data_IF_276014082831
#
_entry.id   IF_276014082831
#
_cell.length_a   1.000
_cell.length_b   1.000
_cell.length_c   1.000
_cell.angle_alpha   90.00
_cell.angle_beta   90.00
_cell.angle_gamma   90.00
#
_symmetry.space_group_name_H-M   'P 1'
#
loop_
_entity.id
_entity.type
_entity.pdbx_description
1 polymer ?
#
# COMPACT_ATOMS: atom_id res chain seq x y z
N UNK A 1 10.42 -46.58 25.76
CA UNK A 1 10.91 -45.19 24.33
C UNK A 1 10.13 -44.41 25.08
N UNK A 2 10.86 -43.20 25.64
CA UNK A 2 9.79 -42.08 25.40
C UNK A 2 9.78 -41.48 24.16
N UNK A 3 8.62 -41.50 23.65
CA UNK A 3 7.87 -40.91 22.67
C UNK A 3 7.79 -38.73 22.64
N UNK A 4 8.62 -38.44 23.24
CA UNK A 4 8.27 -36.83 24.01
C UNK A 4 7.79 -36.19 22.60
N UNK A 5 6.96 -35.75 22.99
CA UNK A 5 6.30 -34.65 22.13
C UNK A 5 6.59 -33.60 21.63
N UNK A 6 8.06 -33.78 20.85
CA UNK A 6 8.96 -32.55 20.86
C UNK A 6 8.06 -31.54 19.64
N UNK A 7 7.50 -31.88 19.14
CA UNK A 7 6.25 -31.21 18.05
C UNK A 7 5.57 -29.89 19.02
N UNK A 8 4.91 -30.38 19.91
CA UNK A 8 3.97 -29.81 20.74
C UNK A 8 5.08 -28.58 21.68
N UNK A 9 6.14 -28.61 21.86
CA UNK A 9 7.67 -27.72 22.70
C UNK A 9 8.30 -26.84 21.34
N UNK A 10 7.23 -26.41 20.28
CA UNK A 10 8.22 -25.33 19.13
C UNK A 10 7.84 -23.79 20.23
N UNK A 11 9.53 -23.55 20.03
CA UNK A 11 9.57 -22.23 20.26
C UNK A 11 8.57 -21.68 20.28
N UNK A 12 7.31 -20.60 20.55
CA UNK A 12 6.14 -19.80 19.76
C UNK A 12 6.64 -19.13 19.15
N UNK A 13 5.73 -18.87 17.74
CA UNK A 13 5.90 -17.88 17.10
C UNK A 13 5.46 -16.98 17.19
N UNK A 14 6.37 -15.77 17.76
CA UNK A 14 5.99 -14.45 18.17
C UNK A 14 5.74 -13.90 17.40
N UNK A 15 4.20 -12.78 16.88
CA UNK A 15 4.32 -11.89 16.41
C UNK A 15 4.84 -10.42 17.14
N UNK A 16 5.52 -9.41 16.53
CA UNK A 16 5.81 -8.20 17.21
C UNK A 16 5.57 -6.74 16.56
N UNK A 17 5.07 -5.80 16.64
CA UNK A 17 5.59 -4.44 15.58
C UNK A 17 6.95 -4.11 15.62
N UNK A 18 7.63 -3.84 14.74
CA UNK A 18 8.57 -2.95 14.79
C UNK A 18 8.55 -1.57 13.76
N UNK A 19 9.28 -0.61 13.99
CA UNK A 19 9.06 0.52 13.44
C UNK A 19 10.69 0.00 12.31
N UNK A 20 10.03 0.31 10.90
CA UNK A 20 10.95 0.06 9.97
C UNK A 20 11.35 0.88 9.34
N UNK A 21 11.04 1.93 9.30
CA UNK A 21 11.36 3.45 9.40
C UNK A 21 10.63 5.06 9.63
N UNK A 22 11.45 5.97 10.53
CA UNK A 22 10.77 7.23 10.65
C UNK A 22 10.95 7.81 9.79
N UNK A 23 10.74 9.36 9.59
CA UNK A 23 11.31 10.33 8.68
C UNK A 23 10.54 12.14 8.94
N UNK A 24 11.29 12.86 9.13
CA UNK A 24 10.60 14.19 9.10
C UNK A 24 9.99 14.52 7.70
N UNK A 25 8.74 15.23 7.37
CA UNK A 25 8.27 15.16 6.06
C UNK A 25 9.36 16.46 5.16
N UNK A 26 9.91 17.39 5.74
CA UNK A 26 10.50 18.13 5.39
C UNK A 26 11.90 17.68 5.01
N UNK A 27 12.12 16.51 5.55
CA UNK A 27 13.73 15.48 5.04
C UNK A 27 12.91 14.91 3.32
N UNK A 28 12.85 15.26 2.26
CA UNK A 28 12.83 14.78 1.13
C UNK A 28 13.75 13.75 0.99
N UNK A 29 13.40 12.29 1.20
CA UNK A 29 14.17 11.27 0.80
C UNK A 29 14.22 10.94 -0.41
N UNK A 30 15.40 11.30 -1.22
CA UNK A 30 15.78 10.41 -2.42
C UNK A 30 14.98 8.89 -2.98
N UNK A 31 15.78 8.24 -1.90
CA UNK A 31 15.04 7.01 -1.60
C UNK A 31 15.19 6.59 0.17
N UNK A 32 14.35 5.12 -0.16
CA UNK A 32 14.45 4.28 0.97
C UNK A 32 15.76 3.97 1.99
N UNK A 33 16.44 3.76 0.91
CA UNK A 33 17.72 3.34 1.07
C UNK A 33 18.63 4.48 2.15
N UNK A 34 18.55 5.90 1.67
CA UNK A 34 18.92 6.77 2.84
C UNK A 34 18.57 7.22 4.03
N UNK A 35 17.09 6.64 4.35
CA UNK A 35 16.90 6.06 5.76
C UNK A 35 18.05 5.24 6.71
N UNK A 36 18.42 5.93 7.76
CA UNK A 36 19.28 5.52 8.87
C UNK A 36 18.70 4.11 9.09
N UNK A 37 19.58 2.93 8.55
CA UNK A 37 18.88 1.63 9.15
C UNK A 37 18.26 1.23 10.18
N UNK A 38 17.80 0.98 10.62
CA UNK A 38 16.89 0.52 12.01
C UNK A 38 16.86 -1.12 12.62
N UNK A 39 17.21 -1.64 13.51
CA UNK A 39 17.22 -3.06 13.95
C UNK A 39 16.22 -3.64 13.85
N UNK A 40 16.10 -5.08 12.68
CA UNK A 40 15.25 -5.70 12.75
C UNK A 40 14.77 -6.42 13.80
N UNK A 41 13.99 -5.77 14.65
CA UNK A 41 14.04 -6.46 16.28
C UNK A 41 12.85 -5.37 16.82
N UNK A 42 11.77 -6.18 17.29
CA UNK A 42 10.87 -5.60 17.92
C UNK A 42 11.07 -4.61 18.74
N UNK A 43 10.24 -3.38 18.54
CA UNK A 43 10.15 -2.26 19.83
C UNK A 43 10.16 -2.81 20.76
N UNK A 44 10.46 -2.08 22.08
CA UNK A 44 10.88 -2.65 23.73
C UNK A 44 10.23 -1.22 23.82
N UNK A 45 9.17 -1.51 25.32
CA UNK A 45 8.65 -0.98 25.84
C UNK A 45 9.70 0.19 26.84
N UNK A 46 9.65 1.58 26.21
CA UNK A 46 10.66 2.76 27.04
C UNK A 46 11.45 3.08 25.97
N UNK A 47 11.21 2.65 24.73
CA UNK A 47 12.26 3.16 23.82
C UNK A 47 11.56 4.21 23.14
N UNK A 48 12.45 5.14 22.98
CA UNK A 48 12.27 6.60 22.46
C UNK A 48 12.40 6.25 20.99
N UNK A 49 11.02 6.69 20.81
CA UNK A 49 10.88 6.01 18.71
C UNK A 49 11.53 7.52 18.12
N UNK A 50 11.08 8.81 18.59
CA UNK A 50 11.22 9.99 18.27
C UNK A 50 11.51 11.32 19.70
N UNK A 51 12.31 12.84 19.40
CA UNK A 51 11.81 13.48 20.08
C UNK A 51 12.20 14.69 19.61
N UNK A 52 10.98 15.73 20.24
CA UNK A 52 10.61 16.75 19.71
C UNK A 52 11.27 18.13 20.55
N UNK A 53 11.33 19.33 20.17
CA UNK A 53 10.70 20.13 21.67
C UNK A 53 9.37 20.34 21.45
N UNK A 54 9.48 20.67 22.75
CA UNK A 54 8.22 21.12 23.39
C UNK A 54 7.23 22.80 22.60
N UNK A 55 5.95 22.84 22.04
CA UNK A 55 5.49 23.63 20.96
C UNK A 55 5.41 23.35 19.67
N UNK A 56 6.89 22.16 19.40
CA UNK A 56 7.12 22.29 17.73
C UNK A 56 5.63 21.40 16.92
N UNK A 57 5.48 21.48 15.93
CA UNK A 57 4.22 20.26 15.18
C UNK A 57 5.51 20.03 14.27
N UNK A 58 5.93 19.14 14.14
CA UNK A 58 7.14 18.14 13.04
C UNK A 58 6.48 16.88 12.49
N UNK A 59 6.02 17.62 11.40
CA UNK A 59 5.06 16.38 10.41
C UNK A 59 6.30 14.95 10.38
N UNK A 60 5.48 14.06 10.18
CA UNK A 60 6.44 12.96 10.16
C UNK A 60 5.86 11.50 9.57
N UNK A 61 6.54 11.13 8.70
CA UNK A 61 6.13 9.74 8.37
C UNK A 61 6.90 8.35 8.80
N UNK A 62 5.71 7.66 9.34
CA UNK A 62 6.26 6.40 10.28
C UNK A 62 5.79 5.24 8.73
N UNK A 63 6.60 4.27 9.26
CA UNK A 63 6.58 2.34 8.61
C UNK A 63 6.56 1.69 9.43
N UNK A 64 5.54 1.47 10.31
CA UNK A 64 5.10 0.31 11.18
C UNK A 64 5.08 -0.95 10.56
N UNK A 65 5.67 -1.87 10.78
CA UNK A 65 5.70 -3.07 10.30
C UNK A 65 5.49 -4.14 11.14
N UNK A 66 4.61 -5.44 11.19
CA UNK A 66 4.99 -6.52 12.08
C UNK A 66 5.63 -8.20 11.60
N UNK A 67 6.48 -7.90 12.51
CA UNK A 67 7.72 -9.00 12.48
C UNK A 67 7.18 -10.13 13.13
N UNK A 68 7.55 -10.88 12.16
CA UNK A 68 7.58 -12.46 13.03
C UNK A 68 8.42 -13.41 12.72
N UNK A 69 9.01 -13.70 14.38
CA UNK A 69 9.80 -14.37 14.72
C UNK A 69 9.85 -15.58 14.12
N UNK A 70 10.99 -15.94 13.47
CA UNK A 70 11.47 -17.01 12.75
C UNK A 70 12.06 -18.35 13.50
N UNK A 71 11.38 -18.98 14.58
CA UNK A 71 11.84 -19.92 15.73
C UNK A 71 12.98 -20.31 15.09
N UNK A 72 14.59 -20.49 16.41
CA UNK A 72 15.53 -20.53 15.92
C UNK A 72 16.36 -20.25 14.98
N UNK A 73 15.72 -18.49 15.12
CA UNK A 73 16.89 -17.76 14.22
C UNK A 73 16.82 -16.14 14.83
N UNK A 74 17.58 -15.45 14.83
CA UNK A 74 17.31 -13.90 15.69
C UNK A 74 16.55 -13.07 14.22
N UNK A 75 15.74 -13.65 13.26
CA UNK A 75 15.32 -12.85 12.32
C UNK A 75 13.96 -12.88 12.55
N UNK A 76 13.18 -11.50 12.08
CA UNK A 76 12.27 -10.85 11.89
C UNK A 76 11.82 -10.44 10.60
N UNK A 77 11.57 -11.42 9.70
CA UNK A 77 10.69 -10.91 8.45
C UNK A 77 9.73 -10.21 8.54
N UNK A 78 9.34 -9.22 7.61
CA UNK A 78 8.04 -8.47 7.58
C UNK A 78 6.91 -9.93 7.40
N UNK A 79 5.91 -9.58 8.35
CA UNK A 79 5.02 -10.77 8.32
C UNK A 79 4.39 -10.83 6.62
N UNK A 80 3.61 -9.83 6.21
CA UNK A 80 3.09 -9.48 5.25
C UNK A 80 3.90 -9.62 4.16
N UNK A 81 5.17 -9.31 4.12
CA UNK A 81 6.30 -10.26 2.98
C UNK A 81 6.53 -11.81 2.69
N UNK A 82 6.77 -12.37 4.03
CA UNK A 82 7.12 -13.41 4.24
C UNK A 82 5.52 -14.43 3.80
N UNK A 83 4.55 -14.01 4.07
CA UNK A 83 3.27 -14.47 3.75
C UNK A 83 2.73 -14.44 2.16
N UNK A 84 3.44 -13.33 1.51
CA UNK A 84 3.12 -13.05 -0.37
C UNK A 84 4.36 -13.67 -0.80
N UNK A 85 5.57 -14.54 0.22
CA UNK A 85 6.34 -15.40 -0.82
C UNK A 85 6.02 -16.28 -1.14
N UNK A 86 5.65 -17.18 0.35
CA UNK A 86 4.72 -18.36 0.52
C UNK A 86 3.87 -18.30 -0.50
N UNK A 87 2.62 -17.31 -0.38
CA UNK A 87 1.74 -17.46 -1.36
C UNK A 87 1.85 -17.59 -2.58
N UNK A 88 2.76 -16.76 -3.25
CA UNK A 88 3.28 -16.72 -4.70
C UNK A 88 4.64 -17.98 -5.09
N UNK A 89 4.57 -18.68 -4.22
CA UNK A 89 5.80 -20.09 -4.37
C UNK A 89 4.71 -21.16 -4.11
N UNK A 90 3.86 -21.09 -3.65
CA UNK A 90 2.45 -22.21 -3.37
C UNK A 90 1.85 -22.40 -4.97
N UNK A 91 1.96 -21.00 -5.82
CA UNK A 91 0.75 -20.78 -6.28
C UNK A 91 1.96 -20.78 -7.60
N UNK A 92 2.97 -20.75 -7.60
CA UNK A 92 3.60 -20.82 -9.40
C UNK A 92 4.88 -21.55 -9.04
N UNK A 93 4.86 -22.75 -7.61
CA UNK A 93 5.72 -23.77 -7.88
C UNK A 93 5.04 -25.27 -7.43
N UNK A 94 4.73 -24.90 -6.01
CA UNK A 94 3.78 -25.80 -5.04
C UNK A 94 2.60 -27.13 -5.97
N UNK A 95 1.72 -25.93 -5.94
CA UNK A 95 0.56 -26.58 -6.49
C UNK A 95 1.12 -27.25 -8.03
N UNK A 96 1.78 -26.29 -9.21
CA UNK A 96 1.96 -26.58 -10.67
C UNK A 96 2.52 -27.98 -10.13
N UNK A 97 3.84 -28.34 -9.51
CA UNK A 97 4.64 -29.40 -9.59
C UNK A 97 3.39 -30.83 -9.11
N UNK A 98 2.47 -30.68 -7.92
CA UNK A 98 1.83 -31.41 -7.47
C UNK A 98 0.98 -31.98 -8.56
N UNK A 99 0.58 -31.19 -9.73
CA UNK A 99 -0.69 -30.95 -10.72
C UNK A 99 0.44 -31.58 -11.80
N UNK A 100 1.32 -31.32 -12.29
CA UNK A 100 1.84 -31.86 -14.26
C UNK A 100 3.20 -32.68 -13.39
N UNK A 101 3.47 -32.60 -12.39
CA UNK A 101 4.75 -33.30 -12.01
C UNK A 101 5.48 -33.26 -12.50
N UNK A 102 5.78 -31.80 -12.97
CA UNK A 102 7.48 -31.03 -13.75
C UNK A 102 8.19 -30.04 -13.06
N UNK A 103 9.11 -30.09 -13.36
CA UNK A 103 9.80 -29.00 -13.17
C UNK A 103 10.69 -28.64 -14.23
N UNK A 104 11.09 -26.69 -14.63
CA UNK A 104 9.29 -26.00 -14.10
C UNK A 104 8.58 -27.01 -14.49
N UNK A 105 7.31 -26.09 -12.99
CA UNK A 105 5.96 -27.05 -13.82
C UNK A 105 5.17 -26.02 -14.82
N UNK A 106 4.91 -26.64 -15.73
CA UNK A 106 4.46 -26.12 -16.91
C UNK A 106 3.01 -27.07 -17.61
N UNK A 107 1.43 -26.17 -17.55
CA UNK A 107 1.58 -24.97 -17.49
C UNK A 107 0.96 -24.48 -16.16
N UNK A 108 1.28 -23.08 -16.08
CA UNK A 108 0.84 -22.21 -14.84
C UNK A 108 -0.39 -22.24 -14.43
N UNK A 109 -0.98 -22.33 -13.16
CA UNK A 109 -2.07 -22.17 -13.01
C UNK A 109 -2.93 -20.79 -13.29
N UNK A 110 -4.54 -21.53 -13.61
CA UNK A 110 -4.82 -20.06 -14.57
C UNK A 110 -5.82 -19.06 -13.32
N UNK A 111 -6.23 -18.17 -13.97
CA UNK A 111 -6.08 -17.20 -13.06
C UNK A 111 -7.17 -17.25 -11.78
N UNK A 112 -7.28 -16.09 -10.89
CA UNK A 112 -7.51 -16.18 -9.36
C UNK A 112 -9.14 -15.68 -10.01
N UNK A 113 -10.19 -16.36 -8.96
CA UNK A 113 -11.64 -16.42 -9.06
C UNK A 113 -11.79 -15.81 -7.67
N UNK A 114 -11.63 -14.43 -7.64
CA UNK A 114 -11.87 -13.23 -6.31
C UNK A 114 -13.12 -14.13 -5.78
N UNK A 115 -12.91 -14.60 -4.62
CA UNK A 115 -14.34 -15.26 -3.93
C UNK A 115 -14.65 -14.38 -2.85
N UNK A 116 -14.49 -12.69 -2.61
CA UNK A 116 -14.46 -12.06 -1.50
C UNK A 116 -15.74 -10.49 -2.04
N UNK A 117 -16.39 -11.63 -3.22
CA UNK A 117 -17.09 -10.50 -4.06
C UNK A 117 -17.94 -11.30 -4.82
N UNK A 118 -19.68 -11.52 -4.64
CA UNK A 118 -20.47 -12.49 -5.16
C UNK A 118 -20.79 -12.15 -6.89
N UNK A 119 -20.72 -13.15 -7.73
CA UNK A 119 -20.74 -12.99 -9.04
C UNK A 119 -21.90 -13.73 -9.41
N UNK A 120 -22.48 -12.94 -10.07
CA UNK A 120 -23.94 -13.74 -11.10
C UNK A 120 -23.42 -14.56 -11.95
N UNK A 121 -22.40 -14.66 -12.33
CA UNK A 121 -22.22 -15.39 -13.52
C UNK A 121 -20.51 -16.17 -12.80
N UNK A 122 -20.21 -17.18 -12.52
CA UNK A 122 -18.96 -17.82 -12.15
C UNK A 122 -17.83 -17.48 -13.37
N UNK A 123 -18.31 -18.18 -14.29
CA UNK A 123 -17.49 -18.87 -15.77
C UNK A 123 -16.78 -16.76 -16.12
N UNK A 124 -18.11 -16.30 -16.24
CA UNK A 124 -17.31 -15.09 -16.86
C UNK A 124 -16.26 -14.23 -16.08
N UNK A 125 -16.53 -15.01 -14.19
CA UNK A 125 -15.51 -13.83 -13.32
C UNK A 125 -14.44 -14.79 -13.59
N UNK A 126 -14.23 -15.84 -14.00
CA UNK A 126 -13.16 -17.03 -13.47
C UNK A 126 -12.12 -16.59 -15.10
N UNK A 127 -12.58 -16.11 -16.01
CA UNK A 127 -12.31 -15.98 -17.44
C UNK A 127 -11.98 -14.29 -17.11
N UNK A 128 -12.16 -13.47 -16.36
CA UNK A 128 -12.23 -12.24 -16.42
C UNK A 128 -11.13 -12.26 -14.80
N UNK A 129 -10.81 -13.01 -14.10
CA UNK A 129 -9.87 -13.63 -12.98
C UNK A 129 -8.28 -12.72 -13.30
N UNK A 130 -7.69 -12.28 -11.84
CA UNK A 130 -6.60 -11.86 -11.65
C UNK A 130 -5.25 -12.23 -11.56
N UNK A 131 -4.54 -12.61 -11.74
CA UNK A 131 -2.70 -12.97 -11.10
C UNK A 131 -2.43 -12.48 -10.15
N UNK A 132 -3.02 -11.14 -9.37
CA UNK A 132 -2.65 -10.03 -8.40
C UNK A 132 -3.05 -10.57 -7.46
N UNK A 133 -1.67 -10.52 -6.08
CA UNK A 133 -2.25 -11.16 -5.04
C UNK A 133 -2.85 -10.11 -4.12
N UNK A 134 -3.25 -11.30 -3.10
CA UNK A 134 -3.71 -10.17 -1.95
C UNK A 134 -2.94 -9.11 -1.27
N UNK A 135 -1.73 -9.56 -1.44
CA UNK A 135 -0.56 -8.19 -0.75
C UNK A 135 -0.73 -7.24 -2.27
N UNK A 136 -0.49 -7.89 -2.99
CA UNK A 136 -0.40 -6.53 -3.91
C UNK A 136 -2.06 -5.72 -4.05
N UNK A 137 -3.39 -6.29 -4.08
CA UNK A 137 -4.36 -5.30 -4.07
C UNK A 137 -4.48 -4.70 -2.55
N UNK A 138 -4.00 -5.45 -1.34
CA UNK A 138 -3.70 -4.42 -0.50
C UNK A 138 -2.57 -3.56 -0.10
N UNK A 139 -1.31 -3.49 -1.19
CA UNK A 139 0.10 -2.43 -1.27
C UNK A 139 -1.08 -1.43 -2.28
N UNK A 140 -1.85 -1.86 -3.38
CA UNK A 140 -2.37 -0.70 -4.28
C UNK A 140 -3.85 -0.13 -3.45
N UNK A 141 -4.33 -0.77 -2.60
CA UNK A 141 -5.63 0.14 -1.69
C UNK A 141 -4.92 1.08 -0.71
N UNK A 142 -3.82 0.94 -0.04
CA UNK A 142 -3.22 1.91 0.50
C UNK A 142 -2.83 2.89 0.04
N UNK A 143 -1.75 2.51 -0.92
CA UNK A 143 -1.22 3.69 -2.19
C UNK A 143 -2.56 4.41 -2.42
N UNK A 144 -3.36 3.85 -3.10
CA UNK A 144 -4.74 4.77 -3.27
C UNK A 144 -5.15 5.82 -2.25
N UNK A 145 -5.34 5.49 -0.83
CA UNK A 145 -5.77 5.72 0.34
C UNK A 145 -4.94 7.09 0.42
N UNK A 146 -3.60 6.98 0.66
CA UNK A 146 -2.81 7.99 1.07
C UNK A 146 -3.37 8.62 -0.51
N UNK A 147 -2.79 8.54 -1.77
CA UNK A 147 -3.11 9.35 -2.91
C UNK A 147 -4.00 10.23 -2.97
N UNK A 148 -5.53 9.83 -2.08
CA UNK A 148 -7.02 10.42 -2.13
C UNK A 148 -6.62 11.77 -1.26
N UNK A 149 -5.68 11.86 0.27
CA UNK A 149 -5.55 12.17 0.79
C UNK A 149 -4.79 13.75 0.15
N UNK A 150 -3.58 13.31 -0.66
CA UNK A 150 -2.65 14.11 -0.12
C UNK A 150 -3.19 15.08 -2.15
N UNK A 151 -4.26 14.36 -2.55
CA UNK A 151 -4.58 14.96 -4.06
C UNK A 151 -5.66 15.84 -3.45
N UNK A 152 -6.42 15.82 -2.23
CA UNK A 152 -7.38 16.54 -2.00
C UNK A 152 -6.72 17.67 -1.44
N UNK A 153 -5.73 17.27 -0.97
CA UNK A 153 -4.83 18.62 -0.20
C UNK A 153 -4.09 19.58 -1.28
N UNK A 154 -3.39 18.98 -2.28
CA UNK A 154 -2.97 19.62 -3.76
C UNK A 154 -4.05 20.26 -4.23
N UNK A 155 -4.80 19.87 -4.60
CA UNK A 155 -6.18 20.56 -5.32
C UNK A 155 -7.01 21.68 -5.03
N UNK A 156 -7.00 21.73 -3.93
CA UNK A 156 -7.44 22.60 -2.58
C UNK A 156 -6.56 23.91 -2.50
N UNK A 157 -5.24 23.90 -3.18
CA UNK A 157 -4.67 25.32 -2.89
C UNK A 157 -4.68 25.81 -4.42
N UNK A 158 -5.33 25.13 -4.98
CA UNK A 158 -5.41 26.00 -6.90
C UNK A 158 -6.13 26.91 -6.55
N UNK A 159 -6.17 28.30 -6.44
CA UNK A 159 -6.99 29.14 -6.97
C UNK A 159 -8.31 28.91 -8.21
N UNK A 160 -9.73 28.95 -7.53
CA UNK A 160 -10.73 28.38 -8.23
C UNK A 160 -10.77 26.55 -7.99
N UNK A 161 -10.79 26.34 -7.02
CA UNK A 161 -10.64 24.84 -6.33
C UNK A 161 -11.78 24.64 -5.72
N UNK A 162 -12.66 23.41 -5.99
CA UNK A 162 -14.09 23.37 -4.96
C UNK A 162 -13.63 23.35 -3.64
N UNK A 163 -14.73 22.98 -2.50
CA UNK A 163 -14.04 23.39 -0.98
C UNK A 163 -13.63 21.56 -0.64
N UNK A 164 -12.50 21.45 -0.22
CA UNK A 164 -12.17 20.42 0.39
C UNK A 164 -12.94 19.19 0.37
N UNK A 165 -14.12 19.28 1.29
CA UNK A 165 -14.97 18.15 1.29
C UNK A 165 -15.62 17.83 0.08
N UNK A 166 -15.72 18.57 -1.13
CA UNK A 166 -16.05 18.56 -2.20
C UNK A 166 -15.14 17.41 -3.22
N UNK A 167 -13.81 17.88 -2.88
CA UNK A 167 -12.97 17.12 -3.57
C UNK A 167 -12.91 15.76 -2.96
N UNK A 168 -12.69 15.42 -1.51
CA UNK A 168 -12.96 14.38 -0.86
C UNK A 168 -13.98 13.62 -1.20
N UNK A 169 -15.15 14.29 -1.65
CA UNK A 169 -16.41 13.36 -2.10
C UNK A 169 -15.89 12.33 -3.68
N UNK A 170 -15.48 13.44 -4.51
CA UNK A 170 -15.13 13.37 -5.87
C UNK A 170 -14.26 11.96 -5.74
N UNK A 171 -13.19 12.24 -5.05
CA UNK A 171 -12.17 11.19 -4.84
C UNK A 171 -12.67 9.78 -4.43
N UNK A 172 -13.92 10.00 -3.59
CA UNK A 172 -13.85 9.36 -3.38
C UNK A 172 -14.83 7.77 -3.79
N UNK A 173 -15.60 8.10 -4.73
CA UNK A 173 -16.33 7.62 -6.33
C UNK A 173 -15.22 6.96 -6.62
N UNK A 174 -13.75 7.43 -7.31
CA UNK A 174 -13.15 6.59 -7.66
C UNK A 174 -12.60 5.07 -7.35
N UNK A 175 -12.39 4.54 -8.21
CA UNK A 175 -11.59 3.26 -7.75
C UNK A 175 -10.19 3.31 -7.43
N UNK A 176 -9.40 2.68 -6.61
CA UNK A 176 -8.45 2.45 -6.30
C UNK A 176 -7.43 2.64 -7.72
N UNK A 177 -7.27 2.27 -8.59
CA UNK A 177 -7.25 2.76 -10.09
C UNK A 177 -6.68 3.80 -10.54
N UNK A 178 -7.78 4.33 -10.67
CA UNK A 178 -8.35 5.52 -11.18
C UNK A 178 -7.88 6.80 -10.45
N UNK A 179 -7.52 6.90 -9.13
CA UNK A 179 -7.22 7.81 -8.46
C UNK A 179 -5.82 7.41 -8.53
N UNK A 180 -5.39 6.03 -8.43
CA UNK A 180 -3.35 5.82 -8.90
C UNK A 180 -3.14 6.58 -10.07
N UNK A 181 -3.86 6.61 -11.16
CA UNK A 181 -4.08 6.79 -12.51
C UNK A 181 -3.59 8.58 -12.44
N UNK A 182 -4.64 9.12 -11.80
CA UNK A 182 -4.47 10.83 -11.74
C UNK A 182 -3.30 11.27 -11.18
N UNK A 183 -2.48 10.47 -9.81
CA UNK A 183 -1.24 10.53 -9.45
C UNK A 183 -0.04 10.66 -10.02
N UNK A 184 -0.31 9.23 -10.79
CA UNK A 184 1.48 9.30 -11.77
C UNK A 184 1.16 9.82 -12.75
N UNK A 185 1.16 10.91 -13.53
CA UNK A 185 1.57 12.18 -14.39
C UNK A 185 2.48 12.86 -13.24
N UNK A 186 2.08 13.16 -11.94
CA UNK A 186 2.70 14.32 -10.99
C UNK A 186 4.44 13.58 -10.95
N UNK A 187 5.56 14.48 -11.52
CA UNK A 187 6.73 14.25 -11.41
C UNK A 187 7.11 14.96 -10.10
N UNK A 188 7.80 14.27 -9.05
CA UNK A 188 8.45 14.57 -7.80
C UNK A 188 9.61 15.33 -8.27
N UNK A 189 9.73 16.30 -7.41
CA UNK A 189 10.26 17.50 -7.75
C UNK A 189 11.31 17.66 -6.49
N UNK A 190 13.08 17.17 -6.54
CA UNK A 190 14.19 17.11 -5.09
C UNK A 190 14.26 18.52 -4.83
N UNK A 191 14.34 19.44 -5.95
CA UNK A 191 14.89 21.01 -5.78
C UNK A 191 13.60 21.74 -6.83
N UNK A 192 13.90 22.99 -6.47
CA UNK A 192 13.04 23.79 -7.22
C UNK A 192 13.18 23.87 -8.70
N UNK A 193 12.31 23.25 -9.92
CA UNK A 193 12.58 22.96 -11.46
C UNK A 193 10.96 23.65 -11.73
N UNK A 194 11.04 24.55 -12.17
CA UNK A 194 10.02 25.50 -13.06
C UNK A 194 9.37 24.89 -13.82
N UNK A 195 9.83 23.77 -14.65
CA UNK A 195 9.77 23.24 -15.67
C UNK A 195 8.12 21.81 -14.98
N UNK A 196 8.94 20.95 -13.73
CA UNK A 196 8.29 20.17 -13.09
C UNK A 196 7.30 21.08 -12.07
N UNK A 197 7.24 22.20 -11.97
CA UNK A 197 6.23 22.66 -11.15
C UNK A 197 4.73 23.08 -11.70
N UNK A 198 5.62 23.67 -13.33
CA UNK A 198 4.56 24.12 -14.39
C UNK A 198 3.65 22.58 -14.94
N UNK A 199 4.59 21.56 -15.15
CA UNK A 199 3.69 20.56 -15.43
C UNK A 199 2.93 19.84 -14.51
N UNK A 200 2.93 19.62 -12.80
CA UNK A 200 2.30 19.21 -11.61
C UNK A 200 1.30 20.20 -11.90
N UNK A 201 1.41 21.13 -11.82
CA UNK A 201 0.20 22.60 -11.65
C UNK A 201 -0.59 22.18 -12.82
N UNK A 202 -0.56 22.00 -14.16
CA UNK A 202 -1.45 21.34 -15.10
C UNK A 202 -1.95 20.03 -14.87
N UNK A 203 -1.80 19.32 -14.32
CA UNK A 203 -1.87 17.74 -13.81
C UNK A 203 -3.24 18.07 -12.88
N UNK A 204 -2.89 18.87 -11.52
CA UNK A 204 -3.67 19.35 -10.66
C UNK A 204 -4.79 20.00 -11.04
N UNK A 205 -4.66 20.66 -11.82
CA UNK A 205 -5.55 22.10 -12.83
C UNK A 205 -6.66 20.85 -13.43
N UNK A 206 -6.25 19.82 -14.10
CA UNK A 206 -6.93 19.08 -14.72
C UNK A 206 -7.59 18.06 -14.22
N UNK A 207 -7.49 17.33 -12.84
CA UNK A 207 -8.42 17.16 -11.33
C UNK A 207 -9.29 17.60 -11.03
N UNK A 208 -8.71 19.41 -10.82
CA UNK A 208 -9.76 20.52 -9.97
C UNK A 208 -10.91 20.72 -11.43
N UNK A 209 -10.53 20.72 -12.14
CA UNK A 209 -12.05 21.13 -13.44
C UNK A 209 -12.30 19.56 -13.31
N UNK A 210 -11.82 18.81 -13.21
CA UNK A 210 -12.83 17.35 -12.90
C UNK A 210 -13.50 17.51 -11.38
N UNK A 211 -13.36 17.78 -10.70
CA UNK A 211 -13.54 18.32 -8.88
C UNK A 211 -14.92 18.77 -9.56
N UNK A 212 -14.83 20.18 -9.78
CA UNK A 212 -15.52 21.08 -10.29
C UNK A 212 -16.99 20.23 -11.22
N UNK A 213 -16.56 20.09 -12.21
CA UNK A 213 -17.77 19.59 -12.98
C UNK A 213 -18.39 18.30 -12.07
N UNK A 214 -18.18 17.36 -11.14
CA UNK A 214 -18.72 16.68 -10.42
C UNK A 214 -19.64 17.33 -9.38
N UNK A 215 -19.19 18.50 -8.90
CA UNK A 215 -20.33 19.10 -8.06
C UNK A 215 -20.72 20.03 -8.89
N UNK A 216 -21.06 20.78 -10.19
CA UNK A 216 -22.12 20.75 -10.96
C UNK A 216 -22.78 19.97 -11.20
N UNK A 217 -22.91 18.45 -11.10
CA UNK A 217 -23.66 17.12 -11.70
C UNK A 217 -24.36 16.72 -10.19
N UNK A 218 -23.92 17.28 -9.37
CA UNK A 218 -24.32 17.33 -7.93
C UNK A 218 -25.54 18.47 -7.32
N UNK A 219 -25.71 19.88 -8.18
CA UNK A 219 -26.66 20.62 -8.31
C UNK A 219 -28.14 20.27 -8.01
N UNK A 220 -28.82 21.30 -7.03
CA UNK A 220 -30.10 20.66 -7.08
C UNK A 220 -30.99 20.32 -7.96
N UNK A 221 -31.93 18.66 -8.12
CA UNK A 221 -33.07 18.85 -8.63
C UNK A 221 -33.97 19.44 -8.75
N UNK A 222 -34.15 20.78 -9.08
CA UNK A 222 -35.36 21.51 -8.88
C UNK A 222 -36.91 20.23 -9.30
N UNK A 223 -37.76 20.43 -8.17
CA UNK A 223 -38.62 19.94 -7.90
C UNK A 223 -39.95 21.58 -8.71
#
# INVERSE_FOLDING_TARGET
>A
MLHTNHAKHRMPVVTAVRLAAMYEDDRMLRSIRDLAPRPEEPLSVGEVIAQTPIGTKVPVTLFPTVGINRPGTDRWPVLIQGLEEIAHWVRTQAVPRLITGTEPPEPGLPMRYEISVGHEDERQAMSAGSTTSAGERHKKALAAASARGDLAEMISMIDGSPSEPQIARWLAQLNHEEVLERMSPLRMAFDYDPEVERHNFEVLKGCRDAALRFGDSDGPHEK
#
